data_IF_296528088923
#
_entry.id   IF_296528088923
#
_cell.length_a   1.000
_cell.length_b   1.000
_cell.length_c   1.000
_cell.angle_alpha   90.00
_cell.angle_beta   90.00
_cell.angle_gamma   90.00
#
_symmetry.space_group_name_H-M   'P 1'
#
loop_
_entity.id
_entity.type
_entity.pdbx_description
1 polymer ?
#
# COMPACT_ATOMS: atom_id res chain seq x y z
N UNK A 1 10.67 -9.59 -17.68
CA UNK A 1 9.26 -9.11 -17.17
C UNK A 1 8.80 -7.77 -16.58
N UNK A 2 8.65 -6.46 -17.16
CA UNK A 2 8.50 -5.32 -17.33
C UNK A 2 7.94 -5.47 -16.03
N UNK A 3 6.52 -5.90 -16.25
CA UNK A 3 5.20 -5.94 -14.75
C UNK A 3 5.83 -6.45 -13.48
N UNK A 4 6.28 -7.11 -13.44
CA UNK A 4 6.76 -7.92 -11.88
C UNK A 4 8.48 -6.65 -11.93
N UNK A 5 8.99 -6.14 -12.36
CA UNK A 5 9.76 -4.99 -12.11
C UNK A 5 9.09 -3.32 -12.00
N UNK A 6 7.97 -3.66 -12.48
CA UNK A 6 6.88 -2.34 -12.00
C UNK A 6 6.63 -2.35 -10.52
N UNK A 7 6.02 -3.58 -10.08
CA UNK A 7 5.45 -4.13 -9.16
C UNK A 7 6.53 -3.95 -8.14
N UNK A 8 7.64 -4.67 -8.15
CA UNK A 8 8.60 -4.50 -7.04
C UNK A 8 8.95 -3.31 -6.93
N UNK A 9 9.39 -1.91 -7.93
CA UNK A 9 9.25 -0.65 -7.83
C UNK A 9 8.03 0.11 -7.15
N UNK A 10 7.01 -0.08 -6.89
CA UNK A 10 5.84 0.15 -6.78
C UNK A 10 6.26 0.02 -5.23
N UNK A 11 6.32 -1.63 -4.72
CA UNK A 11 6.26 -1.97 -3.15
C UNK A 11 7.19 -1.22 -2.90
N UNK A 12 8.70 -0.79 -3.40
CA UNK A 12 9.71 -0.11 -2.74
C UNK A 12 9.39 1.40 -2.34
N UNK A 13 8.57 1.58 -3.19
CA UNK A 13 7.97 3.01 -3.36
C UNK A 13 6.65 3.55 -1.73
N UNK A 14 6.26 2.26 -1.83
CA UNK A 14 5.03 1.76 -1.38
C UNK A 14 5.80 2.00 0.22
N UNK A 15 6.47 0.90 0.26
CA UNK A 15 7.90 0.90 1.62
C UNK A 15 8.36 2.14 2.21
N UNK A 16 8.42 3.03 1.39
CA UNK A 16 8.97 4.04 1.97
C UNK A 16 8.15 4.96 2.05
N UNK A 17 6.97 5.26 1.85
CA UNK A 17 5.79 5.73 2.52
C UNK A 17 5.52 5.18 3.65
N UNK A 18 5.64 4.09 4.08
CA UNK A 18 5.28 3.40 5.05
C UNK A 18 5.92 3.92 6.33
N UNK A 19 7.50 3.82 5.53
CA UNK A 19 8.20 4.10 6.53
C UNK A 19 8.21 5.87 7.30
N UNK A 20 7.66 6.26 6.08
CA UNK A 20 7.85 8.07 6.62
C UNK A 20 6.66 8.08 7.33
N UNK A 21 5.31 7.59 7.13
CA UNK A 21 4.04 7.41 8.22
C UNK A 21 4.38 6.78 9.63
N UNK A 22 5.28 6.15 9.27
CA UNK A 22 5.89 5.67 10.73
C UNK A 22 6.85 6.48 11.43
N UNK A 23 7.59 7.29 10.96
CA UNK A 23 8.43 8.40 11.04
C UNK A 23 7.49 9.56 12.09
N UNK A 24 6.24 9.84 11.52
CA UNK A 24 5.07 10.43 12.08
C UNK A 24 4.42 10.33 13.36
N UNK A 25 4.08 8.79 12.86
CA UNK A 25 3.37 7.97 14.05
C UNK A 25 4.33 8.31 15.19
N UNK A 26 5.36 7.93 14.92
CA UNK A 26 6.40 8.15 16.39
C UNK A 26 6.39 9.43 17.18
N UNK A 27 6.42 10.66 16.10
CA UNK A 27 6.48 12.09 16.42
C UNK A 27 5.24 11.78 17.28
N UNK A 28 3.81 11.86 16.91
CA UNK A 28 2.62 11.84 17.80
C UNK A 28 2.47 11.21 19.11
N UNK A 29 3.45 9.56 19.05
CA UNK A 29 3.86 8.74 20.69
C UNK A 29 4.22 9.84 21.60
N UNK A 30 5.09 10.93 20.65
CA UNK A 30 6.15 11.52 21.58
C UNK A 30 5.37 13.23 21.63
N UNK A 31 4.02 13.51 21.60
CA UNK A 31 2.99 14.30 21.97
C UNK A 31 3.13 15.54 21.15
N UNK A 32 3.91 15.23 19.71
CA UNK A 32 4.16 16.22 18.73
C UNK A 32 2.88 16.24 17.64
N UNK A 33 2.84 17.25 16.89
CA UNK A 33 1.67 17.27 15.79
C UNK A 33 2.94 17.14 14.59
N UNK A 34 2.28 15.98 14.08
CA UNK A 34 3.48 15.97 12.63
C UNK A 34 2.24 16.89 11.94
N UNK A 35 2.86 16.66 10.33
CA UNK A 35 2.01 17.58 9.00
C UNK A 35 0.81 16.38 8.72
N UNK A 36 -0.22 16.50 9.25
CA UNK A 36 -1.51 15.84 9.11
C UNK A 36 -1.95 16.48 8.22
N UNK A 37 -1.76 17.13 7.03
CA UNK A 37 -2.17 17.73 5.20
C UNK A 37 -1.16 16.40 4.51
N UNK A 38 -0.10 16.36 4.95
CA UNK A 38 1.36 15.45 3.93
C UNK A 38 0.63 13.80 4.82
N UNK A 39 0.44 13.48 5.89
CA UNK A 39 -0.23 12.24 6.02
C UNK A 39 -1.49 11.91 5.54
N UNK A 40 -2.09 12.60 5.06
CA UNK A 40 -3.36 12.79 4.56
C UNK A 40 -3.36 12.55 3.13
N UNK A 41 -2.59 13.13 2.65
CA UNK A 41 -2.75 13.02 1.06
C UNK A 41 -1.60 11.98 0.94
N UNK A 42 -0.62 11.63 1.63
CA UNK A 42 -0.06 10.09 1.61
C UNK A 42 -0.70 9.12 1.64
N UNK A 43 -1.94 8.79 2.55
CA UNK A 43 -2.75 8.11 3.07
C UNK A 43 -3.62 8.26 1.84
N UNK A 44 -4.17 9.16 0.60
CA UNK A 44 -5.39 9.01 -0.01
C UNK A 44 -4.48 7.99 -1.53
N UNK A 45 -3.10 8.44 -1.47
CA UNK A 45 -2.34 7.96 -2.57
C UNK A 45 -2.28 6.15 -2.72
N UNK A 46 -2.22 5.95 -1.26
CA UNK A 46 -1.88 4.52 -0.86
C UNK A 46 -3.82 4.04 -1.16
N UNK A 47 -4.39 4.62 -0.61
CA UNK A 47 -6.21 4.13 -0.72
C UNK A 47 -6.22 4.12 -2.22
N UNK A 48 -6.09 5.23 -3.10
CA UNK A 48 -6.32 4.98 -4.60
C UNK A 48 -5.08 4.07 -5.54
N UNK A 49 -4.29 4.36 -5.43
CA UNK A 49 -3.20 2.95 -5.62
C UNK A 49 -4.09 1.81 -5.43
N UNK A 50 -4.00 1.25 -4.01
CA UNK A 50 -4.52 0.05 -3.90
C UNK A 50 -6.06 -0.18 -4.30
N UNK A 51 -6.97 0.68 -4.68
CA UNK A 51 -8.19 0.14 -5.25
C UNK A 51 -8.15 -0.15 -6.16
N UNK A 52 -7.51 0.62 -7.27
CA UNK A 52 -7.29 0.34 -8.53
C UNK A 52 -6.67 -1.06 -8.68
N UNK A 53 -5.53 -1.33 -7.82
CA UNK A 53 -4.69 -2.82 -7.55
C UNK A 53 -5.82 -3.94 -7.57
N UNK A 54 -6.50 -4.42 -7.05
CA UNK A 54 -7.10 -5.39 -6.15
C UNK A 54 -8.00 -5.39 -6.98
N UNK A 55 -8.88 -4.95 -7.70
CA UNK A 55 -9.84 -5.32 -8.45
C UNK A 55 -9.94 -6.65 -9.63
N UNK A 56 -8.53 -5.86 -10.36
CA UNK A 56 -7.80 -6.74 -11.10
C UNK A 56 -7.22 -8.02 -10.55
N UNK A 57 -6.50 -8.04 -9.54
CA UNK A 57 -6.13 -8.99 -8.77
C UNK A 57 -7.24 -10.28 -8.15
N UNK A 58 -7.89 -9.51 -8.12
CA UNK A 58 -9.61 -10.04 -7.70
C UNK A 58 -10.16 -11.21 -8.52
N UNK A 59 -10.26 -10.38 -10.07
CA UNK A 59 -10.70 -10.66 -11.53
C UNK A 59 -9.43 -12.15 -11.76
N UNK A 60 -8.09 -11.85 -11.73
CA UNK A 60 -7.40 -13.01 -12.28
C UNK A 60 -7.21 -13.82 -11.05
N UNK A 61 -7.39 -13.79 -9.71
CA UNK A 61 -7.50 -14.88 -9.05
C UNK A 61 -8.40 -16.06 -9.51
N UNK A 62 -10.09 -14.82 -9.54
CA UNK A 62 -11.25 -15.56 -10.18
C UNK A 62 -11.20 -16.51 -11.46
N UNK A 63 -10.29 -15.68 -12.55
CA UNK A 63 -10.69 -16.52 -13.59
C UNK A 63 -9.70 -17.37 -13.93
N UNK A 64 -8.48 -17.04 -13.66
CA UNK A 64 -7.34 -18.16 -13.98
C UNK A 64 -6.55 -19.14 -12.73
N UNK A 65 -6.85 -18.79 -11.52
CA UNK A 65 -5.99 -19.48 -11.09
C UNK A 65 -7.02 -20.22 -10.46
N UNK A 66 -8.50 -20.58 -10.51
CA UNK A 66 -9.58 -21.57 -10.60
C UNK A 66 -9.46 -22.34 -11.79
N UNK A 67 -8.61 -21.78 -12.65
CA UNK A 67 -8.83 -22.76 -14.02
C UNK A 67 -7.51 -23.71 -14.02
N UNK A 68 -6.38 -23.13 -13.59
CA UNK A 68 -4.96 -23.77 -13.88
C UNK A 68 -4.59 -24.03 -12.17
N UNK A 69 -4.56 -23.11 -11.04
CA UNK A 69 -4.00 -23.57 -10.01
C UNK A 69 -5.01 -23.90 -8.80
N UNK A 70 -5.84 -24.87 -8.31
CA UNK A 70 -7.06 -24.78 -7.25
C UNK A 70 -5.93 -24.32 -6.07
N UNK A 71 -4.98 -24.94 -5.78
CA UNK A 71 -4.14 -24.69 -4.80
C UNK A 71 -3.84 -23.18 -4.60
N UNK A 72 -3.90 -22.36 -5.14
CA UNK A 72 -3.95 -21.11 -5.27
C UNK A 72 -5.18 -20.25 -4.74
N UNK A 73 -6.46 -20.65 -5.07
CA UNK A 73 -7.66 -20.04 -4.71
C UNK A 73 -7.29 -19.64 -3.34
N UNK A 74 -7.33 -20.69 -2.35
CA UNK A 74 -7.10 -20.60 -1.03
C UNK A 74 -5.93 -19.34 -0.11
N UNK A 75 -5.05 -18.71 -1.63
CA UNK A 75 -4.25 -18.26 -1.12
C UNK A 75 -4.75 -16.88 -1.89
N UNK A 76 -4.95 -16.57 -2.39
CA UNK A 76 -6.02 -15.50 -3.02
C UNK A 76 -7.33 -14.91 -2.88
N UNK A 77 -7.76 -15.59 -2.07
CA UNK A 77 -9.05 -15.37 -0.97
C UNK A 77 -8.18 -14.95 0.31
N UNK A 78 -7.34 -15.68 0.90
CA UNK A 78 -6.70 -14.76 1.85
C UNK A 78 -6.07 -13.44 1.59
N UNK A 79 -5.45 -13.19 0.62
CA UNK A 79 -4.92 -12.05 0.12
C UNK A 79 -5.98 -10.78 -0.12
N UNK A 80 -6.49 -11.16 -0.77
CA UNK A 80 -8.55 -10.37 -0.94
C UNK A 80 -8.75 -10.03 0.35
N UNK A 81 -9.14 -11.37 1.29
CA UNK A 81 -9.80 -10.83 2.87
C UNK A 81 -8.37 -9.58 3.24
N UNK A 82 -7.14 -10.02 3.81
CA UNK A 82 -6.21 -9.24 4.26
C UNK A 82 -5.96 -7.90 3.40
N UNK A 83 -6.37 -7.43 2.19
CA UNK A 83 -6.65 -6.67 1.64
C UNK A 83 -7.96 -5.70 2.09
N UNK A 84 -9.01 -6.34 2.02
CA UNK A 84 -10.42 -5.81 2.49
C UNK A 84 -10.26 -5.11 3.97
N UNK A 85 -9.48 -5.87 4.56
CA UNK A 85 -9.31 -5.42 6.02
C UNK A 85 -8.26 -4.38 5.86
N UNK A 86 -7.55 -4.29 4.87
CA UNK A 86 -6.31 -3.34 5.21
C UNK A 86 -6.99 -1.87 4.47
N UNK A 87 -7.91 -2.26 3.66
CA UNK A 87 -8.42 -1.08 2.83
C UNK A 87 -9.80 -0.34 4.12
N UNK A 88 -10.15 -0.97 5.10
CA UNK A 88 -11.17 -0.48 6.04
C UNK A 88 -10.39 0.08 6.73
N UNK A 89 -9.41 -0.28 7.29
CA UNK A 89 -8.25 0.27 8.30
C UNK A 89 -8.18 2.13 7.46
N UNK A 90 -7.59 1.56 6.36
CA UNK A 90 -6.88 2.98 5.60
C UNK A 90 -7.79 4.02 5.86
N UNK A 91 -9.31 3.25 5.28
CA UNK A 91 -10.18 4.48 4.74
C UNK A 91 -10.59 5.06 6.43
N UNK A 92 -10.43 4.27 7.60
CA UNK A 92 -10.73 4.88 9.02
C UNK A 92 -9.43 5.88 8.88
N UNK A 93 -8.22 5.54 9.20
CA UNK A 93 -7.20 6.76 9.10
C UNK A 93 -7.79 7.69 8.07
N UNK A 94 -7.90 7.46 7.10
CA UNK A 94 -8.03 9.11 5.87
C UNK A 94 -9.54 9.47 6.59
N UNK A 95 -10.55 9.33 7.30
CA UNK A 95 -11.65 9.70 7.61
C UNK A 95 -10.86 10.62 9.23
N UNK A 96 -10.10 9.71 9.94
CA UNK A 96 -9.43 10.21 11.04
C UNK A 96 -8.57 11.47 10.69
N UNK A 97 -8.19 11.28 10.07
CA UNK A 97 -6.87 12.60 9.49
C UNK A 97 -7.89 13.87 8.82
N UNK A 98 -9.46 13.91 8.22
CA UNK A 98 -9.99 15.03 7.58
C UNK A 98 -10.77 15.68 9.42
N UNK A 99 -11.01 14.51 10.01
CA UNK A 99 -11.48 14.82 11.28
C UNK A 99 -10.61 15.73 12.17
N UNK A 100 -8.92 15.45 12.02
CA UNK A 100 -8.26 16.12 12.59
C UNK A 100 -7.97 17.56 12.06
N UNK A 101 -8.37 17.51 10.19
CA UNK A 101 -7.80 18.57 9.64
C UNK A 101 -8.94 20.08 9.57
N UNK A 102 -10.10 19.31 9.93
CA UNK A 102 -11.41 20.21 10.58
C UNK A 102 -11.07 20.31 11.86
N UNK A 103 -10.32 20.75 12.88
CA UNK A 103 -10.24 20.98 14.26
C UNK A 103 -11.40 19.89 14.93
N UNK A 104 -11.50 19.04 14.71
CA UNK A 104 -12.51 17.99 15.60
C UNK A 104 -11.57 17.24 16.14
N UNK A 105 -12.25 16.89 17.68
CA UNK A 105 -11.73 16.20 18.95
C UNK A 105 -11.25 14.50 18.09
N UNK A 106 -10.03 13.97 17.82
CA UNK A 106 -9.59 12.87 18.03
C UNK A 106 -9.01 12.24 19.44
N UNK A 107 -8.63 11.35 19.73
CA UNK A 107 -7.94 11.04 20.53
C UNK A 107 -6.84 10.39 20.36
N UNK A 108 -5.76 11.42 20.39
CA UNK A 108 -4.37 11.39 19.64
C UNK A 108 -3.62 9.77 20.00
N UNK A 109 -3.49 9.10 20.84
CA UNK A 109 -3.47 8.19 21.37
C UNK A 109 -3.57 6.79 20.47
N UNK A 110 -5.28 6.70 20.12
CA UNK A 110 -5.94 6.32 19.92
C UNK A 110 -5.45 5.76 18.20
N UNK A 111 -5.58 7.31 17.83
CA UNK A 111 -4.94 7.24 16.09
C UNK A 111 -3.56 7.05 16.19
N UNK A 112 -2.72 7.18 16.98
CA UNK A 112 -1.26 6.90 16.89
C UNK A 112 -1.08 5.18 16.59
N UNK A 113 -2.47 4.51 17.64
CA UNK A 113 -2.42 2.91 17.57
C UNK A 113 -2.59 2.26 16.52
N UNK A 114 -3.76 2.97 16.19
CA UNK A 114 -4.60 2.88 14.89
C UNK A 114 -3.48 2.95 13.21
N UNK A 115 -3.02 3.89 13.60
CA UNK A 115 -1.59 3.75 12.48
C UNK A 115 -0.58 2.91 12.73
N UNK A 116 -0.42 3.05 13.58
CA UNK A 116 0.91 1.60 13.89
C UNK A 116 0.01 0.06 12.99
N UNK A 117 -0.65 0.10 13.94
CA UNK A 117 -1.25 -1.42 13.87
C UNK A 117 -1.43 -1.81 11.77
N UNK A 118 -2.19 -0.28 10.98
CA UNK A 118 -1.79 -0.26 9.82
C UNK A 118 -0.78 -0.50 9.14
N UNK A 119 0.11 0.40 9.81
CA UNK A 119 1.64 -0.01 8.74
C UNK A 119 2.19 -1.56 8.93
N UNK A 120 1.91 -2.28 10.42
CA UNK A 120 2.51 -3.04 10.45
C UNK A 120 1.50 -4.60 9.44
N UNK A 121 0.40 -4.11 9.56
CA UNK A 121 -0.32 -5.14 8.55
C UNK A 121 -0.13 -4.91 7.35
N UNK A 122 0.03 -3.63 6.64
CA UNK A 122 0.21 -3.37 4.97
C UNK A 122 1.82 -3.70 5.08
N UNK A 123 2.73 -4.04 5.74
CA UNK A 123 4.00 -4.60 5.38
C UNK A 123 3.72 -6.18 5.86
N UNK A 124 2.80 -6.62 6.53
CA UNK A 124 2.51 -7.87 6.43
C UNK A 124 1.77 -8.43 5.25
N UNK A 125 1.00 -7.87 4.51
CA UNK A 125 0.81 -8.24 3.23
C UNK A 125 1.46 -8.17 1.86
N UNK A 126 2.11 -7.20 2.04
CA UNK A 126 3.20 -6.51 0.89
C UNK A 126 4.44 -7.69 1.24
N UNK A 127 5.00 -8.24 2.23
CA UNK A 127 5.35 -9.91 2.26
C UNK A 127 4.64 -10.98 1.72
N UNK A 128 3.64 -10.99 2.25
CA UNK A 128 3.05 -12.55 1.51
C UNK A 128 2.52 -11.83 -0.10
N UNK A 129 2.46 -11.31 -0.14
CA UNK A 129 2.27 -11.08 -1.69
C UNK A 129 3.85 -11.36 -2.56
N UNK A 130 4.90 -10.95 -1.89
CA UNK A 130 6.03 -11.22 -2.75
C UNK A 130 6.52 -12.37 -2.64
N UNK A 131 5.90 -13.50 -1.27
CA UNK A 131 6.95 -14.37 -1.13
C UNK A 131 5.85 -15.62 -1.39
N UNK A 132 4.21 -15.50 -1.40
CA UNK A 132 3.45 -16.54 -1.82
C UNK A 132 2.65 -16.17 -3.09
N UNK A 133 2.68 -14.88 -3.40
CA UNK A 133 1.75 -14.60 -4.78
C UNK A 133 2.34 -14.34 -6.10
N UNK A 134 3.42 -13.40 -5.74
CA UNK A 134 4.73 -13.46 -7.00
C UNK A 134 5.34 -14.36 -7.67
N UNK A 135 5.36 -16.11 -6.55
CA UNK A 135 6.18 -17.42 -7.21
C UNK A 135 4.62 -18.02 -7.74
N UNK A 136 3.85 -17.85 -7.52
CA UNK A 136 2.51 -18.51 -8.07
C UNK A 136 2.50 -17.36 -9.40
N UNK A 137 2.14 -16.33 -9.12
CA UNK A 137 2.24 -15.49 -10.37
C UNK A 137 3.24 -16.11 -11.45
N UNK A 138 4.38 -16.22 -10.88
CA UNK A 138 5.21 -16.65 -12.19
C UNK A 138 5.30 -17.79 -12.67
N UNK A 139 4.73 -19.11 -11.89
CA UNK A 139 4.67 -20.36 -11.99
C UNK A 139 3.18 -20.88 -12.60
N UNK A 140 2.08 -20.53 -12.76
CA UNK A 140 0.76 -20.59 -13.31
C UNK A 140 0.26 -18.86 -14.86
N UNK A 141 1.02 -18.03 -14.82
CA UNK A 141 0.58 -17.13 -15.69
C UNK A 141 1.34 -17.09 -16.76
N UNK A 142 0.14 -16.82 -17.95
CA UNK A 142 1.16 -16.33 -19.18
C UNK A 142 1.45 -15.07 -19.46
N UNK A 143 2.62 -15.16 -20.73
CA UNK A 143 2.52 -13.30 -20.72
C UNK A 143 1.33 -12.03 -21.24
N UNK A 144 0.44 -13.32 -21.89
CA UNK A 144 -1.05 -12.37 -21.61
C UNK A 144 -1.49 -12.16 -20.41
N UNK A 145 -1.23 -12.57 -19.42
CA UNK A 145 -1.96 -12.64 -18.72
C UNK A 145 -0.99 -11.55 -17.60
N UNK A 146 -0.07 -11.54 -17.42
CA UNK A 146 0.90 -10.84 -17.13
C UNK A 146 0.84 -9.78 -17.74
N UNK A 147 0.15 -9.19 -19.03
CA UNK A 147 0.34 -8.07 -19.54
C UNK A 147 -1.34 -7.27 -19.28
N UNK A 148 -2.17 -8.18 -19.00
CA UNK A 148 -3.16 -7.84 -18.55
C UNK A 148 -2.82 -6.96 -17.18
N UNK A 149 -2.49 -8.05 -16.25
CA UNK A 149 -2.27 -7.54 -14.64
C UNK A 149 -1.90 -5.94 -14.84
N UNK A 150 -0.48 -5.83 -15.83
CA UNK A 150 0.53 -5.10 -16.10
C UNK A 150 -0.25 -3.59 -16.55
N UNK A 151 -1.30 -3.72 -17.48
CA UNK A 151 -2.53 -2.16 -18.34
C UNK A 151 -2.91 -1.91 -17.03
N UNK A 152 -3.71 -3.36 -15.81
CA UNK A 152 -4.39 -2.34 -14.79
C UNK A 152 -3.32 -2.31 -13.65
N UNK A 153 -2.07 -1.96 -14.00
CA UNK A 153 -1.52 -1.40 -12.75
C UNK A 153 -2.40 0.23 -12.80
N UNK A 154 -2.57 1.02 -11.47
CA UNK A 154 -2.87 2.30 -11.76
C UNK A 154 -2.32 3.33 -12.58
N UNK A 155 -2.53 4.20 -14.27
CA UNK A 155 -1.83 4.76 -14.95
C UNK A 155 -1.80 6.00 -13.59
N UNK A 156 -0.40 6.40 -13.60
CA UNK A 156 -0.23 8.28 -12.85
C UNK A 156 0.20 7.60 -11.28
N UNK A 157 -0.04 6.38 -10.87
CA UNK A 157 0.86 5.70 -9.59
C UNK A 157 2.29 7.07 -9.70
N UNK A 158 3.10 6.51 -10.41
CA UNK A 158 4.77 7.24 -10.17
C UNK A 158 4.38 8.97 -10.66
N UNK A 159 3.37 9.30 -10.98
CA UNK A 159 3.35 11.01 -11.79
C UNK A 159 2.92 11.59 -10.28
N UNK A 160 1.67 11.11 -9.54
CA UNK A 160 1.28 11.00 -8.42
C UNK A 160 2.00 11.21 -7.17
N UNK A 161 3.13 9.90 -6.98
CA UNK A 161 4.31 9.84 -6.15
C UNK A 161 5.38 11.40 -6.72
N UNK A 162 5.64 11.31 -7.77
CA UNK A 162 6.48 12.49 -8.26
C UNK A 162 6.10 13.60 -7.63
N UNK A 163 4.84 13.96 -7.68
CA UNK A 163 3.87 15.55 -7.11
C UNK A 163 3.89 15.48 -5.68
N UNK A 164 4.47 14.32 -4.70
CA UNK A 164 4.08 14.46 -3.50
C UNK A 164 5.56 14.68 -3.03
N UNK A 165 6.74 13.91 -3.73
CA UNK A 165 7.61 14.50 -3.19
C UNK A 165 8.19 15.78 -3.31
N UNK A 166 7.34 16.66 -4.58
CA UNK A 166 8.12 18.01 -4.86
C UNK A 166 6.78 18.75 -4.28
N UNK A 167 5.70 18.47 -3.30
CA UNK A 167 5.06 19.50 -2.69
C UNK A 167 5.38 18.59 -0.90
N UNK A 168 6.17 17.81 -0.78
CA UNK A 168 6.61 17.76 0.07
C UNK A 168 8.00 17.39 0.62
N UNK A 169 9.19 18.22 0.20
CA UNK A 169 10.78 18.08 0.61
C UNK A 169 11.33 17.21 1.57
N UNK A 170 10.49 17.23 2.39
CA UNK A 170 10.25 16.46 3.54
C UNK A 170 10.53 14.79 3.78
N UNK A 171 9.45 14.88 2.75
CA UNK A 171 9.20 13.03 2.37
C UNK A 171 10.55 12.63 1.76
N UNK A 172 11.20 13.41 0.56
CA UNK A 172 12.10 13.24 -0.03
C UNK A 172 13.04 12.92 0.61
N UNK A 173 13.59 13.83 1.71
CA UNK A 173 14.81 13.62 2.62
C UNK A 173 14.92 12.55 3.06
N UNK A 174 13.51 11.97 3.73
CA UNK A 174 13.33 10.97 4.41
C UNK A 174 13.12 9.75 3.76
N UNK A 175 12.75 9.51 2.54
CA UNK A 175 12.32 8.76 1.44
C UNK A 175 14.01 8.37 1.70
N UNK A 176 15.35 8.92 1.21
CA UNK A 176 16.75 8.73 0.71
C UNK A 176 17.39 8.36 2.01
N UNK A 177 17.18 8.19 2.93
CA UNK A 177 17.28 8.05 4.70
C UNK A 177 16.59 6.76 4.76
N UNK A 178 15.47 6.69 4.33
CA UNK A 178 14.35 5.15 4.49
C UNK A 178 15.42 3.62 4.60
N UNK A 179 15.49 3.17 4.90
CA UNK A 179 16.42 1.63 4.40
C UNK A 179 15.64 1.37 3.71
N UNK A 180 16.55 1.12 2.26
CA UNK A 180 16.06 -0.20 1.03
C UNK A 180 15.24 -1.30 1.67
N UNK A 181 14.65 -1.43 1.22
CA UNK A 181 13.36 -2.61 1.91
C UNK A 181 13.70 -3.90 0.92
N UNK A 182 14.81 -3.66 0.08
CA UNK A 182 15.32 -5.06 -0.53
C UNK A 182 16.76 -5.07 0.37
N UNK A 183 17.20 -4.50 1.06
CA UNK A 183 18.97 -4.74 1.90
C UNK A 183 18.18 -6.14 2.90
#
# INVERSE_FOLDING_TARGET
MPMLTQLRQDHANMARLLHVLQLKQKTLAEGERPDFQMMREVVDYILDYMSGFTAPLEQMCTEQLNARAPEASGLCQRLSEDYRALNARLARLSQNLDMILMDAVVPMDQFSEDLKAYLESHRAYLRGEREELFPLIREHFDEDDLDQLAKALPEGAEAELARLQEAYPVLYAEFREAPSPLS
#
